data_IF_715888717912
#
_entry.id   IF_715888717912
#
_cell.length_a   1.000
_cell.length_b   1.000
_cell.length_c   1.000
_cell.angle_alpha   90.00
_cell.angle_beta   90.00
_cell.angle_gamma   90.00
#
_symmetry.space_group_name_H-M   'P 1'
#
loop_
_entity.id
_entity.type
_entity.pdbx_description
1 polymer ?
#
# COMPACT_ATOMS: atom_id res chain seq x y z
N UNK A 1 40.94 2.51 -12.49
CA UNK A 1 39.82 3.19 -11.40
C UNK A 1 38.31 3.65 -11.55
N UNK A 2 37.35 3.09 -12.46
CA UNK A 2 36.91 3.45 -13.17
C UNK A 2 35.24 2.46 -13.19
N UNK A 3 35.58 1.34 -12.50
CA UNK A 3 34.27 0.65 -12.43
C UNK A 3 33.64 0.51 -10.91
N UNK A 4 34.05 1.14 -10.14
CA UNK A 4 33.44 1.40 -8.62
C UNK A 4 32.12 2.77 -9.03
N UNK A 5 31.94 3.30 -9.94
CA UNK A 5 30.91 4.60 -9.58
C UNK A 5 30.00 3.83 -10.59
N UNK A 6 29.87 2.78 -11.05
CA UNK A 6 29.01 2.29 -12.03
C UNK A 6 27.45 1.66 -11.16
N UNK A 7 28.00 1.19 -9.78
CA UNK A 7 27.20 0.06 -8.97
C UNK A 7 26.20 0.99 -8.31
N UNK A 8 26.50 2.35 -7.91
CA UNK A 8 25.40 3.41 -7.20
C UNK A 8 24.20 3.62 -7.89
N UNK A 9 24.14 3.62 -8.87
CA UNK A 9 22.97 3.87 -10.00
C UNK A 9 21.85 2.71 -9.62
N UNK A 10 21.75 2.16 -8.83
CA UNK A 10 21.24 1.07 -8.31
C UNK A 10 19.86 1.68 -7.41
N UNK A 11 18.69 2.20 -7.76
CA UNK A 11 17.65 3.06 -7.50
C UNK A 11 17.61 2.11 -6.24
N UNK A 12 17.75 3.38 -4.94
CA UNK A 12 17.28 2.44 -3.55
C UNK A 12 15.64 2.33 -3.41
N UNK A 13 15.56 0.99 -4.06
CA UNK A 13 13.91 0.71 -3.93
C UNK A 13 13.75 0.26 -2.39
N UNK A 14 12.58 0.63 -2.07
CA UNK A 14 12.06 0.04 -0.57
C UNK A 14 11.30 -1.03 -0.81
N UNK A 15 11.84 -1.99 0.03
CA UNK A 15 11.62 -3.23 -0.41
C UNK A 15 10.15 -3.85 1.28
N UNK A 16 10.49 -2.99 2.02
CA UNK A 16 9.73 -2.82 3.12
C UNK A 16 9.46 -1.73 3.69
N UNK A 17 8.41 -1.23 4.80
CA UNK A 17 8.29 -0.11 4.78
C UNK A 17 9.19 0.39 6.13
N UNK A 18 9.85 -0.78 6.85
CA UNK A 18 11.20 -0.90 7.76
C UNK A 18 12.18 0.21 6.97
N UNK A 19 12.52 -0.36 6.03
CA UNK A 19 13.66 0.82 4.99
C UNK A 19 13.65 1.93 4.87
N UNK A 20 12.00 2.46 4.53
CA UNK A 20 11.58 3.85 4.29
C UNK A 20 11.63 4.57 5.55
N UNK A 21 11.10 3.56 6.48
CA UNK A 21 11.11 4.55 8.05
C UNK A 21 12.67 4.82 8.34
N UNK A 22 13.38 3.79 8.53
CA UNK A 22 15.34 3.80 8.86
C UNK A 22 15.46 5.37 7.73
N UNK A 23 15.70 5.12 6.66
CA UNK A 23 15.91 6.34 5.03
C UNK A 23 15.45 7.32 5.98
N UNK A 24 13.89 7.69 5.92
CA UNK A 24 13.48 8.95 6.88
C UNK A 24 14.10 9.71 7.91
N UNK A 25 14.34 8.44 8.91
CA UNK A 25 15.30 8.78 10.41
C UNK A 25 16.50 9.13 10.09
N UNK A 26 17.57 8.63 9.06
CA UNK A 26 18.28 9.09 8.10
C UNK A 26 18.56 10.42 7.83
N UNK A 27 17.47 10.84 7.40
CA UNK A 27 17.47 12.66 7.38
C UNK A 27 16.85 13.29 7.94
N UNK A 28 16.26 13.15 8.84
CA UNK A 28 15.68 13.65 9.77
C UNK A 28 14.47 14.19 9.76
N UNK A 29 13.65 13.25 8.96
CA UNK A 29 12.12 13.47 8.52
C UNK A 29 11.40 12.31 9.30
N UNK A 30 12.08 11.71 10.54
CA UNK A 30 10.90 11.19 11.44
C UNK A 30 11.76 11.14 12.86
N UNK A 31 10.27 11.02 13.56
CA UNK A 31 10.24 11.33 15.33
C UNK A 31 9.79 9.97 15.58
N UNK A 32 10.81 9.40 16.48
CA UNK A 32 10.55 7.85 17.82
C UNK A 32 9.44 8.90 19.45
N UNK A 33 8.33 7.76 19.13
CA UNK A 33 7.79 7.85 20.27
C UNK A 33 7.97 6.34 20.71
N UNK A 34 9.26 6.41 22.22
CA UNK A 34 9.30 5.08 22.60
C UNK A 34 8.45 5.16 24.25
N UNK A 35 7.68 6.00 24.60
CA UNK A 35 6.87 6.04 25.59
C UNK A 35 5.27 4.99 24.98
N UNK A 36 4.81 4.41 25.66
CA UNK A 36 3.83 3.67 25.36
C UNK A 36 2.44 4.60 25.08
N UNK A 37 1.83 4.23 24.20
CA UNK A 37 0.76 5.66 23.44
C UNK A 37 -0.64 4.54 23.72
N UNK A 38 -1.61 5.24 23.95
CA UNK A 38 -2.97 4.46 23.94
C UNK A 38 -3.26 4.77 22.49
N UNK A 39 -3.87 3.31 21.36
CA UNK A 39 -4.33 3.65 20.21
C UNK A 39 -5.83 3.85 20.40
N UNK A 40 -6.41 4.65 21.21
CA UNK A 40 -7.92 4.98 21.54
C UNK A 40 -7.40 6.44 21.48
N UNK A 41 -7.42 7.36 20.53
CA UNK A 41 -7.76 8.94 20.26
C UNK A 41 -6.45 9.13 20.54
N UNK A 42 -5.46 8.90 21.07
CA UNK A 42 -4.00 9.83 21.69
C UNK A 42 -3.01 9.61 20.55
N UNK A 43 -2.88 8.29 20.14
CA UNK A 43 -2.35 8.41 18.69
C UNK A 43 -3.14 8.89 17.41
N UNK A 44 -4.04 9.25 17.63
CA UNK A 44 -4.88 10.55 16.27
C UNK A 44 -4.54 11.61 16.95
N UNK A 45 -4.55 12.20 18.12
CA UNK A 45 -4.25 13.23 18.10
C UNK A 45 -2.83 13.67 18.19
N UNK A 46 -1.93 12.93 18.46
CA UNK A 46 -0.14 13.12 18.02
C UNK A 46 -0.26 13.30 16.56
N UNK A 47 -0.60 12.40 15.82
CA UNK A 47 -0.86 12.32 14.75
C UNK A 47 -1.25 13.83 14.18
N UNK A 48 -2.32 14.15 14.25
CA UNK A 48 -2.76 15.52 13.90
C UNK A 48 -2.00 16.62 14.25
N UNK A 49 -1.17 16.94 15.52
CA UNK A 49 -0.31 17.74 16.41
C UNK A 49 0.37 17.96 14.65
N UNK A 50 1.07 16.72 14.92
CA UNK A 50 2.46 17.00 14.05
C UNK A 50 1.97 16.99 12.62
N UNK A 51 0.81 16.39 11.71
CA UNK A 51 0.41 16.94 10.80
C UNK A 51 -0.15 18.74 10.37
N UNK A 52 -0.74 19.19 11.74
CA UNK A 52 -0.73 20.32 11.38
C UNK A 52 0.62 21.32 11.41
N UNK A 53 1.52 21.26 12.01
CA UNK A 53 2.94 21.70 11.87
C UNK A 53 3.61 21.64 10.57
N UNK A 54 2.72 20.39 9.51
CA UNK A 54 3.79 20.08 8.78
C UNK A 54 5.05 18.81 8.57
N UNK A 55 4.77 18.96 10.49
CA UNK A 55 5.83 17.99 10.39
C UNK A 55 6.59 16.66 10.45
N UNK A 56 6.96 16.14 10.75
CA UNK A 56 7.33 14.80 10.44
C UNK A 56 6.91 13.74 10.42
N UNK A 57 7.30 12.68 10.12
CA UNK A 57 6.78 11.12 10.49
C UNK A 57 7.19 10.66 11.62
N UNK A 58 6.01 9.72 12.17
CA UNK A 58 6.00 9.34 13.33
C UNK A 58 6.05 7.99 13.53
N UNK A 59 7.38 7.20 14.19
CA UNK A 59 7.05 5.64 14.45
C UNK A 59 6.43 5.53 16.15
N UNK A 60 5.64 4.78 16.46
CA UNK A 60 5.06 4.44 17.55
C UNK A 60 5.60 3.12 18.34
N UNK A 61 6.77 3.20 18.97
CA UNK A 61 7.24 1.91 19.39
C UNK A 61 6.82 1.33 20.19
N UNK A 62 5.64 1.62 20.99
CA UNK A 62 4.90 0.88 22.45
C UNK A 62 3.43 1.35 22.35
N UNK A 63 2.39 0.30 21.66
CA UNK A 63 1.25 0.68 21.19
C UNK A 63 0.32 -0.05 22.70
N UNK A 64 -0.05 0.52 23.64
CA UNK A 64 -0.97 -0.09 24.75
C UNK A 64 -1.89 -1.83 23.83
N UNK A 65 -1.72 -2.55 24.40
CA UNK A 65 -2.88 -3.81 23.72
C UNK A 65 -1.84 -4.31 22.40
N UNK A 66 -1.21 -4.04 22.01
CA UNK A 66 -0.41 -4.61 20.85
C UNK A 66 1.42 -5.10 20.88
N UNK A 67 1.89 -5.67 20.33
CA UNK A 67 3.24 -6.40 20.52
C UNK A 67 3.83 -5.31 18.91
N UNK A 68 2.72 -4.70 18.14
CA UNK A 68 3.00 -4.62 16.62
C UNK A 68 3.42 -2.88 17.30
N UNK A 69 4.89 -2.16 16.17
CA UNK A 69 4.74 -0.64 15.99
C UNK A 69 3.95 -0.43 14.86
N UNK A 70 3.97 0.82 14.93
CA UNK A 70 2.78 1.96 14.08
C UNK A 70 3.46 3.23 13.63
N UNK A 71 3.63 3.17 12.16
CA UNK A 71 3.94 4.71 11.44
C UNK A 71 2.57 5.40 10.91
N UNK A 72 3.28 6.88 11.29
CA UNK A 72 1.93 7.17 11.05
C UNK A 72 2.77 8.42 9.95
N UNK A 73 1.52 9.25 9.42
CA UNK A 73 1.97 10.80 8.81
C UNK A 73 3.67 11.00 7.94
N UNK A 74 3.33 9.50 6.95
CA UNK A 74 4.56 8.91 5.99
C UNK A 74 4.23 10.08 5.03
N UNK A 75 2.85 10.37 4.44
CA UNK A 75 3.07 11.03 3.19
C UNK A 75 1.99 12.12 3.81
N UNK A 76 2.78 12.85 4.94
CA UNK A 76 1.99 14.51 5.48
C UNK A 76 2.81 15.47 4.90
N UNK A 77 3.24 15.28 3.81
CA UNK A 77 4.25 16.62 3.45
C UNK A 77 4.49 15.82 2.10
N UNK A 78 4.20 16.90 1.08
CA UNK A 78 4.87 16.78 -0.23
C UNK A 78 6.57 16.59 -0.33
N UNK A 79 7.38 17.21 0.48
CA UNK A 79 8.83 17.44 0.32
C UNK A 79 9.33 15.47 0.91
N UNK A 80 8.72 14.83 1.72
CA UNK A 80 8.74 13.28 2.39
C UNK A 80 8.47 12.83 1.64
N UNK A 81 6.80 12.88 0.54
CA UNK A 81 6.25 11.84 -0.41
C UNK A 81 7.84 11.78 -1.81
N UNK A 82 8.20 13.52 -2.36
CA UNK A 82 9.13 13.38 -3.00
C UNK A 82 10.61 12.49 -2.79
N UNK A 83 10.87 12.82 -1.56
CA UNK A 83 12.62 12.01 -0.92
C UNK A 83 12.20 10.16 -1.31
N UNK A 84 10.74 9.90 -0.88
CA UNK A 84 10.52 8.78 -0.48
C UNK A 84 10.82 7.98 -2.33
N UNK A 85 10.00 8.94 -3.15
CA UNK A 85 10.36 8.32 -4.53
C UNK A 85 11.57 9.07 -5.67
N UNK A 86 12.39 9.63 -4.77
CA UNK A 86 13.33 10.36 -5.13
C UNK A 86 14.43 9.49 -6.66
N UNK A 87 14.40 8.35 -6.48
CA UNK A 87 14.94 7.98 -7.27
C UNK A 87 13.81 7.35 -9.09
N UNK A 88 12.66 7.26 -8.82
CA UNK A 88 11.67 6.88 -9.45
C UNK A 88 10.42 7.63 -10.11
N UNK A 89 10.82 8.99 -9.50
CA UNK A 89 9.12 9.87 -9.55
C UNK A 89 9.86 10.47 -11.36
N UNK A 90 10.97 10.71 -11.61
CA UNK A 90 11.21 11.33 -12.94
C UNK A 90 11.02 10.40 -14.01
N UNK A 91 11.31 9.18 -13.49
CA UNK A 91 11.01 7.87 -14.53
C UNK A 91 9.90 7.78 -15.05
N UNK A 92 8.86 7.74 -13.54
CA UNK A 92 7.82 7.99 -13.65
C UNK A 92 7.14 8.74 -14.35
N UNK A 93 7.25 10.56 -14.23
CA UNK A 93 6.84 11.06 -14.97
C UNK A 93 6.97 10.92 -16.82
N UNK A 94 8.23 10.16 -17.27
CA UNK A 94 8.93 10.37 -18.30
C UNK A 94 7.89 8.93 -18.64
N UNK A 95 7.72 7.80 -18.29
CA UNK A 95 6.93 7.09 -18.80
C UNK A 95 5.48 7.35 -19.06
N UNK A 96 5.25 8.01 -17.96
CA UNK A 96 3.45 8.78 -18.81
C UNK A 96 3.88 9.67 -19.94
N UNK A 97 4.89 10.48 -20.23
CA UNK A 97 4.96 11.27 -20.90
C UNK A 97 4.99 10.59 -21.94
N UNK A 98 5.65 9.41 -22.58
CA UNK A 98 5.94 8.48 -23.60
C UNK A 98 4.75 8.33 -23.78
N UNK A 99 3.61 7.55 -22.79
CA UNK A 99 2.01 6.98 -23.00
C UNK A 99 1.56 7.74 -23.75
N UNK A 100 1.37 8.87 -23.39
CA UNK A 100 0.64 10.20 -23.99
C UNK A 100 1.10 10.89 -24.71
N UNK A 101 2.25 10.79 -24.98
CA UNK A 101 3.04 11.09 -26.59
C UNK A 101 4.70 10.73 -27.07
N UNK A 102 4.16 9.53 -27.61
CA UNK A 102 5.46 8.83 -28.00
C UNK A 102 6.34 9.62 -29.01
N UNK A 103 6.01 10.36 -29.49
CA UNK A 103 6.46 11.70 -30.59
C UNK A 103 7.68 11.73 -29.21
N UNK A 104 7.91 12.17 -28.05
CA UNK A 104 8.82 12.71 -27.37
C UNK A 104 10.19 11.74 -27.19
N UNK A 105 9.58 10.49 -27.43
CA UNK A 105 11.03 9.64 -27.62
C UNK A 105 11.74 10.01 -28.58
N UNK A 106 11.65 10.55 -29.85
CA UNK A 106 12.77 10.88 -30.73
C UNK A 106 13.53 11.80 -30.31
N UNK A 107 13.00 13.00 -29.35
CA UNK A 107 13.94 13.91 -29.00
C UNK A 107 15.24 13.66 -28.17
N UNK A 108 14.87 12.60 -27.43
CA UNK A 108 16.16 11.82 -26.30
C UNK A 108 16.20 10.66 -26.75
N UNK A 109 16.44 9.41 -27.76
CA UNK A 109 16.29 8.48 -27.62
C UNK A 109 16.89 7.33 -26.65
N UNK A 110 18.55 7.38 -26.30
CA UNK A 110 18.72 6.84 -25.18
C UNK A 110 18.33 6.99 -23.96
N UNK A 111 17.54 8.44 -23.38
CA UNK A 111 16.74 8.46 -22.60
C UNK A 111 15.34 7.71 -22.68
N UNK A 112 14.66 7.75 -23.87
CA UNK A 112 13.52 6.79 -24.02
C UNK A 112 13.80 5.51 -23.76
N UNK A 113 15.25 4.87 -23.94
CA UNK A 113 15.32 3.42 -23.87
C UNK A 113 15.53 2.90 -22.36
N UNK A 114 16.53 4.21 -21.92
CA UNK A 114 16.57 3.64 -20.54
C UNK A 114 15.19 4.01 -19.49
N UNK A 115 14.62 4.92 -19.98
CA UNK A 115 12.47 5.05 -19.05
C UNK A 115 12.25 3.93 -19.60
N UNK A 116 12.12 2.79 -21.19
CA UNK A 116 11.70 1.97 -21.39
C UNK A 116 11.94 0.75 -20.58
N UNK A 117 13.27 0.40 -20.42
CA UNK A 117 13.94 -0.17 -19.52
C UNK A 117 13.64 -0.83 -17.99
N UNK A 118 12.90 0.73 -17.05
CA UNK A 118 12.39 0.98 -16.17
C UNK A 118 10.66 0.53 -15.96
N UNK A 119 10.20 0.45 -17.36
CA UNK A 119 8.89 -0.31 -17.59
C UNK A 119 8.55 -1.74 -17.12
N UNK A 120 9.62 -2.22 -17.19
CA UNK A 120 9.74 -4.00 -16.66
C UNK A 120 9.03 -3.85 -15.56
N UNK A 121 9.62 -2.98 -14.55
CA UNK A 121 8.94 -2.92 -12.79
C UNK A 121 7.33 -2.97 -12.84
N UNK A 122 6.94 -2.34 -13.98
CA UNK A 122 5.26 -2.80 -14.51
C UNK A 122 4.44 -4.08 -14.80
N UNK A 123 5.60 -5.04 -14.44
CA UNK A 123 4.87 -6.54 -14.80
C UNK A 123 5.18 -6.98 -13.30
N UNK A 124 4.02 -8.02 -12.60
CA UNK A 124 3.90 -7.79 -11.08
C UNK A 124 4.27 -9.66 -11.19
N UNK A 125 5.11 -9.83 -10.05
CA UNK A 125 5.92 -11.40 -10.15
C UNK A 125 5.14 -11.78 -9.51
N UNK A 126 5.12 -13.04 -9.52
CA UNK A 126 4.47 -14.38 -8.50
C UNK A 126 5.92 -14.46 -8.12
N UNK A 127 5.56 -15.16 -6.79
CA UNK A 127 6.87 -15.24 -5.88
C UNK A 127 6.24 -16.21 -4.93
N UNK A 128 6.76 -17.52 -4.45
CA UNK A 128 6.72 -18.62 -3.12
C UNK A 128 6.00 -17.88 -1.97
N UNK A 129 5.19 -18.65 -1.09
CA UNK A 129 4.48 -17.67 -0.29
C UNK A 129 6.00 -17.52 0.43
N UNK A 130 5.82 -16.30 1.33
CA UNK A 130 6.45 -16.04 2.25
C UNK A 130 6.80 -16.88 3.48
N UNK A 131 7.70 -17.66 3.99
CA UNK A 131 7.91 -18.84 5.14
C UNK A 131 7.75 -18.14 6.66
N UNK A 132 8.51 -16.40 6.24
CA UNK A 132 7.89 -15.50 7.11
C UNK A 132 6.88 -14.99 8.01
N UNK A 133 5.50 -15.40 7.29
CA UNK A 133 4.59 -14.98 7.80
C UNK A 133 4.18 -16.26 9.10
N UNK A 134 3.48 -15.38 9.27
CA UNK A 134 2.82 -15.78 10.81
C UNK A 134 1.45 -15.70 10.71
N UNK A 135 0.72 -16.64 11.49
CA UNK A 135 -1.11 -16.26 11.73
C UNK A 135 -1.24 -15.47 12.94
N UNK A 136 -1.74 -14.57 13.13
CA UNK A 136 -1.89 -13.81 13.89
C UNK A 136 -3.63 -13.70 14.56
N UNK A 137 -4.05 -12.77 15.38
CA UNK A 137 -5.47 -12.25 15.63
C UNK A 137 -5.63 -10.89 15.08
N UNK A 138 -6.92 -10.58 14.74
CA UNK A 138 -7.13 -9.10 13.86
C UNK A 138 -6.87 -8.43 15.54
N UNK A 139 -7.08 -9.11 16.38
CA UNK A 139 -6.81 -7.76 17.78
C UNK A 139 -5.74 -7.66 18.31
N UNK A 140 -4.89 -8.74 17.69
CA UNK A 140 -3.17 -8.44 17.99
C UNK A 140 -2.71 -7.29 17.10
N UNK A 141 -3.46 -6.40 16.25
CA UNK A 141 -2.98 -5.72 15.28
C UNK A 141 -3.03 -4.46 16.05
N UNK A 142 -2.51 -3.02 16.14
CA UNK A 142 -2.90 -1.86 16.92
C UNK A 142 -4.78 -1.33 16.60
N UNK A 143 -5.30 -1.43 17.86
CA UNK A 143 -6.42 -0.90 17.67
C UNK A 143 -6.65 0.39 17.41
N UNK A 144 -6.71 0.87 16.52
CA UNK A 144 -6.56 2.45 16.55
C UNK A 144 -8.29 2.87 16.05
N UNK A 145 -8.06 4.07 16.98
CA UNK A 145 -9.55 4.95 16.98
C UNK A 145 -8.83 6.25 16.72
N UNK A 146 -9.39 6.69 15.80
CA UNK A 146 -9.09 8.05 15.04
C UNK A 146 -10.43 9.08 16.00
N UNK A 147 -11.36 8.74 15.79
CA UNK A 147 -12.53 9.89 16.38
C UNK A 147 -13.41 9.39 17.23
N UNK A 148 -13.84 10.18 18.13
CA UNK A 148 -14.90 9.49 19.03
C UNK A 148 -15.80 8.65 19.04
N UNK A 149 -16.91 9.30 17.61
CA UNK A 149 -17.44 8.65 16.92
C UNK A 149 -17.40 7.66 15.92
N UNK A 150 -16.07 7.22 16.20
CA UNK A 150 -15.79 5.92 15.47
C UNK A 150 -16.55 4.68 15.86
N UNK A 151 -17.30 3.71 15.36
CA UNK A 151 -17.83 2.77 15.88
C UNK A 151 -16.44 1.47 16.33
N UNK A 152 -15.42 1.91 16.35
CA UNK A 152 -14.54 0.72 16.97
C UNK A 152 -12.80 0.95 15.93
N UNK A 153 -12.67 0.16 15.99
CA UNK A 153 -11.07 0.68 15.54
C UNK A 153 -10.98 0.38 13.96
N UNK A 154 -9.92 0.96 13.54
CA UNK A 154 -9.40 0.64 12.24
C UNK A 154 -8.26 0.68 11.92
N UNK A 155 -7.93 0.26 9.90
CA UNK A 155 -6.91 0.64 9.39
C UNK A 155 -7.09 1.77 8.52
N UNK A 156 -6.04 2.52 8.48
CA UNK A 156 -6.65 4.19 7.83
C UNK A 156 -5.83 4.07 6.64
N UNK A 157 -4.84 2.99 6.56
CA UNK A 157 -3.60 3.03 4.88
C UNK A 157 -3.86 1.74 4.45
N UNK A 158 -5.08 1.17 4.25
CA UNK A 158 -5.09 -0.74 3.93
C UNK A 158 -4.72 -0.32 2.44
N UNK A 159 -4.34 -1.20 1.73
CA UNK A 159 -3.87 -1.65 0.53
C UNK A 159 -4.99 -2.94 0.04
N UNK A 160 -6.75 -2.55 -0.46
CA UNK A 160 -7.46 -4.13 -0.78
C UNK A 160 -7.68 -4.25 -2.25
N UNK A 161 -7.35 -5.52 -1.80
CA UNK A 161 -6.49 -6.54 -3.74
C UNK A 161 -8.46 -6.91 -3.78
N UNK A 162 -8.64 -6.79 -4.71
CA UNK A 162 -9.89 -7.93 -5.44
C UNK A 162 -9.36 -8.59 -7.12
N UNK A 163 -10.09 -9.16 -7.55
CA UNK A 163 -9.69 -9.60 -8.71
C UNK A 163 -11.27 -9.87 -9.70
N UNK A 164 -11.31 -9.28 -11.24
CA UNK A 164 -12.60 -9.45 -11.33
C UNK A 164 -13.10 -10.97 -11.69
N UNK A 165 -13.97 -11.28 -11.37
CA UNK A 165 -14.55 -12.90 -11.19
C UNK A 165 -15.17 -13.36 -12.56
N UNK A 166 -15.22 -12.50 -13.42
CA UNK A 166 -15.50 -12.96 -14.94
C UNK A 166 -14.26 -13.20 -15.52
N UNK A 167 -12.97 -12.41 -15.04
CA UNK A 167 -11.82 -12.71 -16.06
C UNK A 167 -10.40 -12.65 -14.85
N UNK A 168 -10.66 -13.11 -14.07
CA UNK A 168 -9.52 -13.29 -12.58
C UNK A 168 -8.02 -13.21 -13.56
N UNK A 169 -7.30 -12.43 -12.50
CA UNK A 169 -5.55 -12.32 -12.84
C UNK A 169 -5.02 -11.37 -12.25
N UNK A 170 -4.52 -11.00 -11.84
CA UNK A 170 -2.98 -9.59 -11.71
C UNK A 170 -3.54 -8.28 -12.29
N UNK A 171 -3.48 -8.53 -13.25
CA UNK A 171 -3.83 -7.80 -14.32
C UNK A 171 -5.28 -7.05 -14.52
N UNK A 172 -6.02 -7.48 -14.07
CA UNK A 172 -7.76 -7.96 -13.98
C UNK A 172 -8.20 -7.66 -13.15
N UNK A 173 -7.38 -7.13 -12.04
CA UNK A 173 -6.83 -6.70 -10.70
C UNK A 173 -7.36 -5.54 -9.95
N UNK A 174 -8.01 -5.18 -9.10
CA UNK A 174 -7.75 -3.56 -8.05
C UNK A 174 -7.05 -3.62 -6.83
N UNK A 175 -6.20 -2.85 -6.50
CA UNK A 175 -5.94 -2.43 -5.46
C UNK A 175 -6.15 -0.95 -5.26
N UNK A 176 -7.11 -0.98 -4.11
CA UNK A 176 -7.79 0.07 -3.76
C UNK A 176 -7.80 0.71 -2.62
N UNK A 177 -7.64 1.95 -1.94
CA UNK A 177 -8.12 2.18 -0.47
C UNK A 177 -8.74 2.26 0.03
N UNK A 178 -9.63 1.26 1.13
CA UNK A 178 -10.70 1.65 1.80
C UNK A 178 -10.49 1.08 3.08
N UNK A 179 -10.93 2.26 3.82
CA UNK A 179 -10.88 2.12 5.24
C UNK A 179 -11.42 0.61 5.59
N UNK A 180 -10.63 0.05 6.78
CA UNK A 180 -11.21 -1.45 7.29
C UNK A 180 -11.65 -0.79 8.41
N UNK A 181 -12.91 -1.40 9.39
CA UNK A 181 -13.20 -1.77 10.45
C UNK A 181 -12.56 -2.66 11.12
N UNK A 182 -11.76 -2.48 12.45
CA UNK A 182 -11.08 -3.91 13.22
C UNK A 182 -12.81 -4.63 14.30
N UNK A 183 -12.97 -3.90 14.65
CA UNK A 183 -13.30 -3.95 15.81
C UNK A 183 -14.76 -3.16 15.81
N UNK A 184 -16.44 -3.38 17.04
CA UNK A 184 -17.07 -2.30 16.88
C UNK A 184 -18.02 -2.94 16.38
N UNK A 185 -19.38 -2.25 16.39
CA UNK A 185 -20.74 -2.83 16.13
C UNK A 185 -20.91 -4.11 16.29
N UNK A 186 -21.43 -5.27 15.39
CA UNK A 186 -21.87 -6.20 16.27
C UNK A 186 -20.78 -7.13 14.96
N UNK A 187 -19.56 -7.38 14.99
CA UNK A 187 -19.15 -7.76 14.41
C UNK A 187 -18.41 -9.03 15.31
N UNK A 188 -18.24 -10.24 14.60
CA UNK A 188 -17.94 -11.20 15.12
C UNK A 188 -16.00 -11.29 15.41
N UNK A 189 -15.19 -11.17 16.60
CA UNK A 189 -14.39 -10.56 16.89
C UNK A 189 -12.99 -11.58 16.42
N UNK A 190 -12.59 -11.28 15.68
CA UNK A 190 -11.16 -11.86 15.15
C UNK A 190 -11.88 -12.80 13.51
N UNK A 191 -13.22 -12.62 13.36
CA UNK A 191 -13.85 -13.37 12.00
C UNK A 191 -14.20 -12.31 11.49
N UNK A 192 -14.87 -11.25 11.50
CA UNK A 192 -15.51 -10.08 11.08
C UNK A 192 -14.77 -8.99 11.08
N UNK A 193 -14.99 -7.77 9.32
CA UNK A 193 -14.09 -6.70 9.84
C UNK A 193 -15.39 -6.16 8.76
N UNK A 194 -15.12 -4.65 9.27
CA UNK A 194 -16.25 -3.67 8.24
C UNK A 194 -15.21 -3.02 6.66
N UNK A 195 -15.79 -2.83 5.73
CA UNK A 195 -15.05 -2.52 4.91
C UNK A 195 -16.00 -1.15 3.85
N UNK A 196 -15.42 -0.21 3.97
CA UNK A 196 -16.17 1.13 3.83
C UNK A 196 -15.36 1.37 2.24
N UNK A 197 -16.35 1.39 1.23
CA UNK A 197 -16.33 1.54 -0.17
C UNK A 197 -17.46 2.25 -0.63
N UNK A 198 -17.11 2.62 -1.92
CA UNK A 198 -17.82 3.07 -2.79
C UNK A 198 -18.39 2.15 -3.66
N UNK A 199 -19.39 2.05 -4.38
CA UNK A 199 -20.03 0.64 -5.10
C UNK A 199 -19.88 1.45 -6.04
N UNK A 200 -19.56 2.38 -6.99
CA UNK A 200 -18.84 2.72 -8.67
C UNK A 200 -17.09 2.76 -8.73
N UNK A 201 -16.11 2.52 -7.28
CA UNK A 201 -15.08 1.89 -7.28
C UNK A 201 -14.78 0.90 -7.75
N UNK A 202 -13.36 0.48 -8.23
CA UNK A 202 -13.02 -0.80 -8.88
C UNK A 202 -13.41 -2.27 -7.68
N UNK A 203 -13.72 -2.09 -6.66
CA UNK A 203 -14.07 -3.04 -5.85
C UNK A 203 -15.65 -3.14 -5.92
N UNK A 204 -16.47 -2.04 -5.98
CA UNK A 204 -18.19 -1.99 -5.97
C UNK A 204 -18.12 -3.05 -7.46
N UNK A 205 -17.53 -2.16 -8.47
CA UNK A 205 -17.92 -3.33 -9.91
C UNK A 205 -16.94 -4.62 -10.05
N UNK A 206 -16.54 -5.20 -9.03
CA UNK A 206 -16.14 -6.60 -9.02
C UNK A 206 -17.03 -7.21 -7.86
N UNK A 207 -17.27 -6.43 -6.63
CA UNK A 207 -18.63 -6.91 -6.13
C UNK A 207 -19.59 -7.20 -6.89
N UNK A 208 -20.19 -6.11 -7.88
CA UNK A 208 -21.68 -6.07 -8.48
C UNK A 208 -21.21 -7.43 -9.60
N UNK A 209 -20.38 -7.77 -9.97
CA UNK A 209 -20.19 -9.16 -11.21
C UNK A 209 -20.28 -10.01 -10.20
N UNK A 210 -19.61 -10.42 -8.83
CA UNK A 210 -19.66 -11.22 -7.89
C UNK A 210 -20.98 -11.46 -7.49
N UNK A 211 -21.80 -10.60 -7.03
CA UNK A 211 -23.27 -10.84 -6.74
C UNK A 211 -24.09 -10.94 -7.92
N UNK A 212 -24.11 -10.85 -8.93
CA UNK A 212 -24.47 -11.38 -10.27
C UNK A 212 -24.28 -12.82 -10.54
N UNK A 213 -23.09 -13.44 -10.47
CA UNK A 213 -23.31 -14.64 -10.16
C UNK A 213 -22.95 -15.54 -9.44
N UNK A 214 -23.91 -14.75 -8.24
CA UNK A 214 -24.37 -16.02 -6.49
C UNK A 214 -22.81 -16.07 -6.09
N UNK A 215 -21.68 -15.87 -5.92
CA UNK A 215 -20.10 -16.07 -5.80
C UNK A 215 -19.91 -14.85 -4.62
N UNK A 216 -19.69 -15.04 -3.66
CA UNK A 216 -18.98 -14.33 -2.92
C UNK A 216 -17.77 -13.69 -3.34
N UNK A 217 -17.07 -12.28 -3.17
CA UNK A 217 -15.92 -11.63 -3.91
C UNK A 217 -14.59 -11.70 -2.75
N UNK A 218 -13.89 -12.75 -3.54
CA UNK A 218 -12.41 -12.83 -2.14
C UNK A 218 -11.57 -11.27 -2.43
N UNK A 219 -11.20 -10.89 -0.97
CA UNK A 219 -10.59 -10.04 -1.07
C UNK A 219 -9.61 -10.55 -0.25
N UNK A 220 -7.84 -9.36 -0.31
CA UNK A 220 -7.04 -9.48 0.31
C UNK A 220 -7.00 -8.05 1.02
N UNK A 221 -6.59 -7.90 2.13
CA UNK A 221 -6.29 -6.29 2.64
C UNK A 221 -5.14 -6.57 2.70
N UNK A 222 -3.84 -5.71 2.83
CA UNK A 222 -2.57 -5.76 2.67
C UNK A 222 -1.96 -4.44 3.86
N UNK A 223 -1.29 -4.35 4.40
CA UNK A 223 -0.97 -3.41 5.55
C UNK A 223 0.41 -3.43 5.85
N UNK A 224 0.90 -1.92 5.54
CA UNK A 224 2.05 -1.61 6.03
C UNK A 224 2.75 -1.73 4.64
N UNK A 225 4.45 -2.48 4.20
CA UNK A 225 5.31 -2.81 3.25
C UNK A 225 5.67 -1.52 2.31
N UNK A 226 6.07 -1.80 0.85
CA UNK A 226 6.88 -0.70 0.28
C UNK A 226 5.99 0.42 0.20
N UNK A 227 6.23 2.03 0.49
CA UNK A 227 5.09 3.02 0.23
C UNK A 227 5.02 2.89 -1.20
N UNK A 228 5.14 2.67 -1.80
CA UNK A 228 5.07 2.55 -3.38
C UNK A 228 3.59 2.21 -3.57
N UNK A 229 3.33 0.67 -3.05
CA UNK A 229 2.18 0.45 -2.72
C UNK A 229 1.00 0.85 -2.10
N UNK A 230 1.50 1.73 -0.74
CA UNK A 230 0.42 2.30 -0.43
C UNK A 230 -0.33 3.46 -1.09
N UNK A 231 0.82 3.89 -1.83
CA UNK A 231 0.50 5.31 -2.80
C UNK A 231 -0.41 4.84 -4.02
N UNK A 232 0.02 3.57 -4.56
CA UNK A 232 -0.58 3.38 -5.47
C UNK A 232 -2.06 2.78 -5.55
N UNK A 233 -2.27 2.30 -4.16
CA UNK A 233 -4.01 2.41 -3.75
C UNK A 233 -4.53 3.16 -3.72
N UNK A 234 -4.20 4.43 -3.57
CA UNK A 234 -4.68 5.76 -3.35
C UNK A 234 -4.90 6.76 -4.65
N UNK A 235 -4.29 6.40 -6.05
CA UNK A 235 -3.68 7.49 -6.79
C UNK A 235 -4.80 7.08 -8.02
N UNK A 236 -5.60 7.65 -8.52
CA UNK A 236 -5.93 8.17 -9.33
C UNK A 236 -5.70 7.67 -10.98
N UNK A 237 -4.89 6.45 -11.20
CA UNK A 237 -5.11 5.79 -12.28
C UNK A 237 -5.94 6.21 -13.69
N UNK A 238 -5.19 6.08 -14.47
CA UNK A 238 -5.75 6.21 -15.75
C UNK A 238 -6.23 4.85 -16.39
N UNK A 239 -7.20 5.18 -16.93
CA UNK A 239 -7.89 3.52 -17.29
C UNK A 239 -7.27 2.58 -18.42
N UNK A 240 -7.32 1.46 -17.39
CA UNK A 240 -6.24 0.64 -18.17
C UNK A 240 -4.90 -0.03 -17.44
N UNK A 241 -4.94 0.95 -16.46
CA UNK A 241 -3.51 1.54 -16.07
C UNK A 241 -3.38 0.41 -14.57
N UNK A 242 -3.01 -0.56 -14.24
CA UNK A 242 -3.06 -1.92 -13.11
C UNK A 242 -2.31 -0.84 -11.89
N UNK A 243 -3.14 -1.29 -10.91
CA UNK A 243 -2.21 -0.26 -9.21
C UNK A 243 -0.96 -0.99 -9.44
N UNK A 244 -1.04 -2.28 -9.34
CA UNK A 244 0.35 -3.07 -9.26
C UNK A 244 1.29 -3.01 -10.13
N UNK A 245 0.88 -2.35 -11.19
CA UNK A 245 2.11 -2.11 -11.91
C UNK A 245 2.55 -0.86 -12.17
N UNK A 246 1.43 0.16 -11.63
CA UNK A 246 2.19 1.72 -10.94
C UNK A 246 2.96 1.47 -9.75
N UNK A 247 2.14 0.98 -8.76
CA UNK A 247 3.65 0.38 -7.30
C UNK A 247 4.77 -0.09 -8.25
N UNK A 248 4.73 -1.19 -9.38
CA UNK A 248 6.21 -1.64 -9.48
C UNK A 248 7.42 -0.36 -10.43
N UNK A 249 6.45 0.63 -10.80
CA UNK A 249 6.98 1.88 -11.41
C UNK A 249 7.12 2.79 -10.89
N UNK A 250 6.48 3.19 -9.95
CA UNK A 250 6.98 4.13 -9.17
C UNK A 250 8.00 3.81 -7.58
N UNK A 251 7.45 2.47 -7.42
CA UNK A 251 9.24 1.39 -6.46
C UNK A 251 10.17 0.94 -6.69
N UNK A 252 10.37 1.13 -8.35
CA UNK A 252 11.66 0.91 -8.67
C UNK A 252 11.37 -1.07 -8.88
N UNK A 253 10.69 -1.90 -8.67
CA UNK A 253 10.49 -2.75 -8.15
C UNK A 253 9.61 -3.23 -8.33
N UNK A 254 9.68 -4.13 -9.07
CA UNK A 254 8.17 -5.26 -9.18
C UNK A 254 7.60 -5.67 -8.23
N UNK A 255 5.97 -5.30 -8.18
CA UNK A 255 5.10 -5.99 -7.48
C UNK A 255 4.79 -7.80 -7.38
N UNK A 256 5.09 -8.17 -5.97
CA UNK A 256 5.43 -9.30 -5.62
C UNK A 256 4.27 -9.88 -4.63
N UNK A 257 3.94 -10.89 -5.39
CA UNK A 257 2.65 -11.46 -5.42
C UNK A 257 2.91 -13.24 -5.11
N UNK A 258 2.14 -13.53 -3.83
CA UNK A 258 2.06 -15.40 -4.02
C UNK A 258 0.47 -15.46 -3.92
N UNK A 259 0.26 -16.48 -4.06
CA UNK A 259 -0.79 -17.37 -3.81
C UNK A 259 -1.29 -18.14 -3.04
N UNK A 260 -2.21 -17.94 -2.23
CA UNK A 260 -2.36 -18.84 -0.76
C UNK A 260 -3.45 -19.23 -0.82
N UNK A 261 -4.73 -20.67 -0.44
CA UNK A 261 -6.07 -21.06 -0.21
C UNK A 261 -6.75 -20.00 -1.00
N UNK A 262 -6.36 -19.74 -2.70
CA UNK A 262 -7.16 -19.17 -3.52
C UNK A 262 -7.10 -17.58 -3.19
N UNK A 263 -6.19 -17.17 -2.25
CA UNK A 263 -6.03 -15.69 -2.02
C UNK A 263 -5.06 -15.35 -2.81
N UNK A 264 -4.97 -14.17 -3.47
CA UNK A 264 -3.73 -13.29 -3.89
C UNK A 264 -2.87 -12.46 -2.57
N UNK A 265 -1.69 -12.96 -2.47
CA UNK A 265 -1.51 -12.13 -1.23
C UNK A 265 0.10 -11.06 -1.68
N UNK A 266 0.18 -9.94 -1.44
CA UNK A 266 1.47 -9.09 -1.69
C UNK A 266 2.59 -9.73 -0.79
N UNK A 267 3.57 -10.40 -1.35
CA UNK A 267 4.66 -11.05 -0.29
C UNK A 267 5.48 -9.87 -0.06
N UNK A 268 5.11 -8.70 -0.22
CA UNK A 268 6.13 -7.84 0.45
C UNK A 268 5.47 -6.68 1.84
N UNK A 269 4.28 -6.93 2.19
CA UNK A 269 2.92 -6.36 3.02
C UNK A 269 3.42 -7.25 4.85
N UNK A 270 3.51 -6.38 5.39
CA UNK A 270 3.42 -6.78 7.12
C UNK A 270 2.49 -7.17 7.53
N UNK A 271 1.09 -7.38 7.05
CA UNK A 271 -0.07 -7.62 7.32
C UNK A 271 -0.94 -8.04 6.12
N UNK A 272 -1.18 -9.64 6.23
CA UNK A 272 -2.71 -9.63 5.14
C UNK A 272 -3.80 -10.45 5.95
N UNK A 273 -5.05 -9.62 5.70
CA UNK A 273 -6.17 -10.18 6.42
C UNK A 273 -6.63 -10.68 4.98
N UNK A 274 -7.07 -12.01 5.01
CA UNK A 274 -8.23 -12.33 3.80
C UNK A 274 -9.15 -12.54 4.46
N UNK A 275 -10.34 -12.32 3.26
CA UNK A 275 -11.49 -12.78 4.19
C UNK A 275 -12.76 -12.74 2.27
N UNK A 276 -13.46 -12.78 2.89
CA UNK A 276 -14.84 -12.71 1.75
C UNK A 276 -16.02 -11.53 1.92
N UNK A 277 -16.01 -11.07 0.65
CA UNK A 277 -17.42 -10.06 1.00
C UNK A 277 -18.41 -10.65 0.75
N UNK A 278 -19.50 -10.40 1.86
CA UNK A 278 -20.61 -11.45 1.80
C UNK A 278 -21.68 -10.59 0.56
N UNK A 279 -22.31 -11.52 -0.22
CA UNK A 279 -23.80 -10.40 -0.97
C UNK A 279 -24.30 -9.54 -0.27
N UNK A 280 -24.63 -8.41 -0.62
CA UNK A 280 -25.80 -7.69 -0.12
C UNK A 280 -27.06 -7.99 -0.27
N UNK A 281 -27.67 -8.53 0.75
CA UNK A 281 -29.09 -8.68 0.50
C UNK A 281 -29.63 -7.35 0.11
#
# INVERSE_FOLDING_TARGET
MLFTEFFYFWTMAYRTLQQCISDLEKEGELIRISEQVNPDLEMASIHLDEFAKGGKAILFEKIKGSKFRAASNLFGTLKRSKFMFRDSLEKVKQLIDLKTNPASALKNPFEAIFTALHAIYAIPVKVRFPRKFKEIQIEDLPQVKCWKEDGGAFITLPQVYSEDVENPGIMNSNLGMYRIQLSGNDYVPNKEVGMHYQIHRGIGVHQKKANQKGEPLKVSIFVGGPPAHTFAAVMPLPEGMSEMAFAGILGGRNFRYAKKDGYTISADADFVICGELHQND
#
